data_IF_044709308824
#
_entry.id   IF_044709308824
#
_cell.length_a   1.000
_cell.length_b   1.000
_cell.length_c   1.000
_cell.angle_alpha   90.00
_cell.angle_beta   90.00
_cell.angle_gamma   90.00
#
_symmetry.space_group_name_H-M   'P 1'
#
loop_
_entity.id
_entity.type
_entity.pdbx_description
1 polymer ?
#
# COMPACT_ATOMS: atom_id res chain seq x y z
N UNK A 1 17.37 8.84 -10.52
CA UNK A 1 16.65 7.75 -9.63
C UNK A 1 14.98 7.45 -9.69
N UNK A 2 15.21 6.23 -10.08
CA UNK A 2 14.01 5.18 -10.24
C UNK A 2 12.88 5.06 -9.35
N UNK A 3 11.77 5.04 -9.98
CA UNK A 3 10.53 5.11 -9.33
C UNK A 3 10.83 3.40 -8.55
N UNK A 4 10.44 2.38 -9.46
CA UNK A 4 10.78 1.30 -9.20
C UNK A 4 11.40 0.69 -8.35
N UNK A 5 12.58 1.36 -8.11
CA UNK A 5 13.46 1.27 -6.98
C UNK A 5 13.33 1.83 -5.71
N UNK A 6 12.97 2.80 -5.70
CA UNK A 6 12.19 3.10 -4.28
C UNK A 6 11.20 2.97 -3.93
N UNK A 7 10.29 2.21 -4.14
CA UNK A 7 9.31 1.38 -4.36
C UNK A 7 9.83 -0.23 -3.70
N UNK A 8 10.94 -0.36 -3.44
CA UNK A 8 11.53 -1.83 -3.06
C UNK A 8 10.98 -2.26 -1.37
N UNK A 9 11.17 -3.57 -1.12
CA UNK A 9 11.66 -3.12 0.56
C UNK A 9 12.80 -3.41 1.30
N UNK A 10 12.60 -2.69 2.43
CA UNK A 10 13.50 -1.92 2.83
C UNK A 10 14.95 -2.57 2.94
N UNK A 11 14.93 -4.25 2.74
CA UNK A 11 16.10 -4.66 2.71
C UNK A 11 16.70 -4.90 0.86
N UNK A 12 15.83 -4.50 0.20
CA UNK A 12 16.21 -4.26 -0.85
C UNK A 12 16.69 -2.93 -1.57
N UNK A 13 16.68 -2.02 -0.66
CA UNK A 13 16.27 -0.36 -1.02
C UNK A 13 17.94 -0.38 -1.17
N UNK A 14 18.29 0.76 -2.12
CA UNK A 14 19.79 1.24 -2.02
C UNK A 14 19.70 2.67 -1.20
N UNK A 15 20.57 2.77 -0.21
CA UNK A 15 21.00 3.70 0.34
C UNK A 15 20.35 5.05 0.07
N UNK A 16 20.53 5.57 -1.30
CA UNK A 16 20.19 6.74 -1.85
C UNK A 16 18.15 6.99 -1.65
N UNK A 17 17.49 5.68 -1.40
CA UNK A 17 16.23 6.05 -1.14
C UNK A 17 15.87 6.10 0.12
N UNK A 18 16.66 6.03 1.78
CA UNK A 18 16.75 6.30 2.72
C UNK A 18 16.98 7.86 2.69
N UNK A 19 18.00 8.01 1.97
CA UNK A 19 18.35 9.92 1.75
C UNK A 19 17.23 10.68 0.85
N UNK A 20 16.90 10.04 0.02
CA UNK A 20 15.25 10.39 -0.91
C UNK A 20 14.21 11.04 -0.02
N UNK A 21 14.03 9.56 0.73
CA UNK A 21 12.62 10.00 1.56
C UNK A 21 12.95 10.91 2.51
N UNK A 22 14.17 11.14 3.51
CA UNK A 22 14.45 13.00 4.31
C UNK A 22 14.44 13.49 3.07
N UNK A 23 15.14 14.02 2.32
CA UNK A 23 15.22 15.31 1.44
C UNK A 23 13.19 15.31 0.62
N UNK A 24 13.08 14.64 0.69
CA UNK A 24 11.11 14.35 0.61
C UNK A 24 10.47 15.15 1.65
N UNK A 25 11.04 14.44 2.48
CA UNK A 25 10.13 15.14 3.88
C UNK A 25 10.71 16.37 4.59
N UNK A 26 11.81 16.87 4.11
CA UNK A 26 12.35 18.34 4.77
C UNK A 26 11.73 19.04 3.64
N UNK A 27 11.43 18.70 2.25
CA UNK A 27 10.47 19.30 1.33
C UNK A 27 8.87 19.20 1.31
N UNK A 28 8.83 18.43 2.16
CA UNK A 28 7.26 19.04 2.06
C UNK A 28 6.32 20.37 2.09
N UNK A 29 5.46 20.22 1.98
CA UNK A 29 4.15 21.33 1.90
C UNK A 29 4.67 21.68 3.41
N UNK A 30 4.35 23.04 3.91
CA UNK A 30 4.31 23.41 4.96
C UNK A 30 3.13 22.83 6.20
N UNK A 31 1.76 22.91 5.40
CA UNK A 31 1.01 22.35 6.02
C UNK A 31 0.99 20.85 6.90
N UNK A 32 1.70 20.09 6.27
CA UNK A 32 2.38 18.68 7.12
C UNK A 32 3.27 18.85 7.95
N UNK A 33 4.40 20.01 7.20
CA UNK A 33 5.44 19.81 7.82
C UNK A 33 5.23 20.54 9.19
N UNK A 34 4.43 21.53 9.46
CA UNK A 34 4.47 22.14 10.73
C UNK A 34 3.29 21.62 11.69
N UNK A 35 2.67 19.86 11.36
CA UNK A 35 1.90 19.33 12.46
C UNK A 35 2.24 18.36 13.24
N UNK A 36 3.65 17.63 12.11
CA UNK A 36 4.13 16.79 13.41
C UNK A 36 5.85 16.88 13.22
N UNK A 37 6.27 17.76 12.07
CA UNK A 37 7.61 18.00 11.53
C UNK A 37 8.16 16.78 10.71
N UNK A 38 8.94 16.85 10.07
CA UNK A 38 9.85 16.35 8.87
C UNK A 38 10.48 15.02 9.48
N UNK A 39 10.27 14.51 10.53
CA UNK A 39 11.42 13.59 11.22
C UNK A 39 10.17 12.50 11.46
N UNK A 40 8.95 12.86 11.43
CA UNK A 40 7.41 11.89 11.62
C UNK A 40 6.76 11.72 10.07
N UNK A 41 7.74 12.29 9.03
CA UNK A 41 7.08 12.27 7.53
C UNK A 41 8.00 10.71 6.94
N UNK A 42 7.21 9.97 6.71
CA UNK A 42 7.75 8.75 6.48
C UNK A 42 7.29 8.65 4.36
N UNK A 43 7.55 7.56 4.10
CA UNK A 43 7.56 7.46 2.77
C UNK A 43 5.92 8.22 2.29
N UNK A 44 5.94 9.03 1.43
CA UNK A 44 4.95 9.81 0.75
C UNK A 44 3.74 8.71 0.12
N UNK A 45 4.35 7.71 -0.48
CA UNK A 45 3.11 6.93 -1.37
C UNK A 45 2.37 6.13 -0.04
N UNK A 46 3.09 6.26 1.39
CA UNK A 46 2.15 5.14 2.70
C UNK A 46 1.66 6.09 3.16
N UNK A 47 1.87 7.84 3.21
CA UNK A 47 1.62 8.22 4.03
C UNK A 47 1.11 9.57 3.64
N UNK A 48 -0.45 10.14 4.17
CA UNK A 48 -0.78 11.28 3.37
C UNK A 48 -0.71 12.48 3.14
N UNK A 49 0.79 12.95 3.21
CA UNK A 49 1.49 14.07 3.34
C UNK A 49 1.85 14.04 1.67
N UNK A 50 2.02 15.41 1.62
CA UNK A 50 2.58 15.67 0.02
C UNK A 50 3.89 16.55 0.17
N UNK A 51 4.69 16.32 -0.92
CA UNK A 51 5.69 16.91 -1.22
C UNK A 51 5.71 18.31 -1.94
N UNK A 52 6.40 19.16 -1.36
CA UNK A 52 6.20 20.56 -2.63
C UNK A 52 7.23 20.47 -3.70
N UNK A 53 6.84 20.01 -4.29
CA UNK A 53 7.09 20.13 -6.08
C UNK A 53 7.72 20.80 -6.81
N UNK A 54 7.75 22.69 -6.37
CA UNK A 54 8.29 23.63 -6.54
C UNK A 54 9.48 23.76 -5.48
N UNK A 55 9.38 23.62 -4.87
CA UNK A 55 10.65 23.83 -4.08
C UNK A 55 12.19 23.95 -4.63
N UNK A 56 13.11 24.99 -4.43
CA UNK A 56 14.43 25.02 -5.21
C UNK A 56 15.31 24.21 -4.78
N UNK A 57 15.02 23.95 -2.92
CA UNK A 57 15.88 22.68 -2.77
C UNK A 57 15.76 21.61 -2.84
N UNK A 58 14.57 21.26 -3.40
CA UNK A 58 14.25 19.81 -4.18
C UNK A 58 14.70 19.38 -5.39
N UNK A 59 15.82 18.47 -5.13
CA UNK A 59 16.61 17.82 -6.36
C UNK A 59 15.95 17.60 -7.93
N UNK A 60 15.73 18.15 -8.65
CA UNK A 60 15.18 17.39 -10.20
C UNK A 60 15.23 16.32 -10.16
N UNK A 61 15.74 14.99 -9.84
CA UNK A 61 15.42 13.84 -10.33
C UNK A 61 14.63 13.67 -9.22
N UNK A 62 14.26 14.05 -7.67
CA UNK A 62 13.43 13.62 -7.09
C UNK A 62 11.98 14.02 -7.34
N UNK A 63 12.08 15.61 -7.88
CA UNK A 63 10.68 16.22 -8.63
C UNK A 63 10.53 15.46 -9.96
N UNK A 64 11.25 14.72 -10.75
CA UNK A 64 11.06 14.18 -12.02
C UNK A 64 10.27 12.69 -11.21
N UNK A 65 10.82 11.75 -10.14
CA UNK A 65 10.46 10.63 -9.78
C UNK A 65 8.79 10.68 -9.28
N UNK A 66 8.93 11.89 -8.65
CA UNK A 66 7.31 12.31 -8.20
C UNK A 66 6.07 12.85 -9.20
N UNK A 67 6.73 13.43 -10.07
CA UNK A 67 5.85 13.89 -11.35
C UNK A 67 5.04 12.61 -12.16
N UNK A 68 6.44 11.78 -12.15
CA UNK A 68 6.73 10.39 -13.09
C UNK A 68 4.80 9.73 -12.20
N UNK A 69 5.36 9.56 -11.05
CA UNK A 69 4.55 8.74 -9.75
C UNK A 69 2.59 9.27 -9.80
N UNK A 70 2.62 10.90 -10.09
CA UNK A 70 1.55 11.54 -9.98
C UNK A 70 0.74 11.30 -11.80
N UNK A 71 2.19 11.86 -12.35
CA UNK A 71 1.47 11.22 -13.85
C UNK A 71 0.70 9.73 -14.29
N UNK A 72 1.22 8.40 -13.94
CA UNK A 72 0.96 7.51 -14.01
C UNK A 72 0.30 7.14 -12.43
N UNK A 73 -0.91 7.60 -11.91
CA UNK A 73 -1.23 7.33 -10.70
C UNK A 73 -0.65 6.29 -9.70
N UNK A 74 0.27 6.67 -9.28
CA UNK A 74 0.59 6.11 -8.01
C UNK A 74 0.17 5.79 -6.60
N UNK A 75 -0.78 4.95 -6.66
CA UNK A 75 -1.50 4.94 -5.28
C UNK A 75 -1.00 3.49 -4.18
N UNK A 76 -1.34 4.07 -3.20
CA UNK A 76 -1.34 2.78 -2.17
C UNK A 76 -2.78 1.84 -2.50
N UNK A 77 -2.36 0.23 -2.91
CA UNK A 77 -3.59 -0.12 -3.20
C UNK A 77 -3.59 -1.97 -2.30
N UNK A 78 -3.85 -1.95 -1.47
CA UNK A 78 -3.50 -3.05 -0.45
C UNK A 78 -5.27 -4.01 -1.30
N UNK A 79 -4.88 -5.29 -1.56
CA UNK A 79 -5.39 -6.43 -1.81
C UNK A 79 -6.14 -7.12 -0.89
N UNK A 80 -5.01 -7.44 0.26
CA UNK A 80 -5.56 -7.85 1.80
C UNK A 80 -5.02 -6.87 2.74
N UNK A 81 -5.89 -6.64 3.58
CA UNK A 81 -5.46 -5.80 5.09
C UNK A 81 -5.08 -7.00 5.99
N UNK A 82 -4.11 -7.07 6.20
CA UNK A 82 -3.66 -8.49 7.22
C UNK A 82 -3.22 -7.48 8.61
N UNK A 83 -3.17 -7.81 9.83
CA UNK A 83 -2.70 -7.66 10.73
C UNK A 83 -1.22 -7.14 10.91
N UNK A 84 -0.49 -7.75 10.49
CA UNK A 84 0.93 -7.65 10.01
C UNK A 84 0.90 -5.73 9.23
N UNK A 85 -0.05 -6.18 8.03
CA UNK A 85 0.18 -4.59 7.37
C UNK A 85 -0.46 -3.79 8.44
N UNK A 86 -1.66 -3.64 9.19
CA UNK A 86 -2.23 -2.77 9.49
C UNK A 86 -1.18 -1.92 10.55
N UNK A 87 -0.42 -2.60 11.30
CA UNK A 87 0.91 -2.84 12.41
C UNK A 87 2.16 -1.70 11.75
N UNK A 88 1.99 -2.39 10.53
CA UNK A 88 3.28 -1.53 9.91
C UNK A 88 2.96 -0.18 8.99
N UNK A 89 1.49 0.11 9.12
CA UNK A 89 1.35 1.43 8.61
C UNK A 89 1.85 2.52 9.16
N UNK A 90 2.78 3.52 8.58
CA UNK A 90 2.59 4.77 9.24
C UNK A 90 1.29 5.52 10.12
N UNK A 91 1.35 5.77 11.29
CA UNK A 91 0.31 6.14 12.14
C UNK A 91 0.20 8.05 11.65
N UNK A 92 0.90 8.72 11.59
CA UNK A 92 0.39 10.19 11.68
C UNK A 92 0.48 10.53 9.86
N UNK A 93 -0.61 11.30 9.57
CA UNK A 93 -1.05 11.16 8.43
C UNK A 93 -1.47 9.72 8.13
N UNK A 94 -2.02 8.99 8.86
CA UNK A 94 -3.09 7.74 8.05
C UNK A 94 -3.77 8.01 6.89
N UNK A 95 -3.87 7.14 6.37
CA UNK A 95 -4.65 7.00 4.93
C UNK A 95 -6.00 6.76 4.99
N UNK A 96 -6.01 5.52 5.99
CA UNK A 96 -7.29 5.12 6.51
C UNK A 96 -7.66 6.38 7.10
N UNK A 97 -7.70 7.65 7.73
CA UNK A 97 -8.22 8.24 9.00
C UNK A 97 -9.73 8.70 8.37
N UNK A 98 -10.43 8.37 9.41
CA UNK A 98 -12.04 9.42 9.77
C UNK A 98 -12.09 10.30 8.54
N UNK A 99 -12.61 10.79 7.59
CA UNK A 99 -12.63 12.40 6.87
C UNK A 99 -13.29 13.14 8.43
N UNK A 100 -14.18 12.57 8.89
CA UNK A 100 -15.20 13.28 9.52
C UNK A 100 -14.66 13.69 11.42
N UNK A 101 -13.53 12.92 11.31
CA UNK A 101 -12.39 12.91 12.87
C UNK A 101 -11.41 14.16 12.47
N UNK A 102 -10.96 15.25 12.73
CA UNK A 102 -10.07 15.58 13.03
C UNK A 102 -8.70 15.13 13.60
N UNK A 103 -8.20 15.03 12.90
CA UNK A 103 -6.71 14.25 13.54
C UNK A 103 -5.76 15.35 14.76
N UNK A 104 -5.82 14.90 15.86
CA UNK A 104 -5.38 16.05 16.71
C UNK A 104 -4.06 15.54 16.77
N UNK A 105 -3.32 15.57 16.06
CA UNK A 105 -1.12 15.58 15.74
C UNK A 105 -0.65 16.17 16.83
N UNK A 106 -0.68 17.76 16.76
CA UNK A 106 -0.13 18.82 17.29
C UNK A 106 -0.70 19.28 18.47
N UNK A 107 -1.52 18.68 19.17
CA UNK A 107 -1.86 18.53 20.70
C UNK A 107 -0.75 18.16 21.79
N UNK A 108 -0.28 18.81 22.93
CA UNK A 108 0.49 17.91 23.62
C UNK A 108 0.48 16.30 23.92
N UNK A 109 -0.34 16.02 23.68
CA UNK A 109 -0.04 14.35 23.96
C UNK A 109 0.72 13.91 22.05
N UNK A 110 -0.03 14.37 21.22
CA UNK A 110 0.78 14.32 20.13
C UNK A 110 2.86 13.68 19.86
N UNK A 111 2.55 15.48 20.33
CA UNK A 111 3.93 15.70 20.32
C UNK A 111 4.63 15.13 21.45
N UNK A 112 4.21 14.78 22.33
CA UNK A 112 4.80 13.76 23.53
C UNK A 112 4.70 12.11 22.74
N UNK A 113 4.04 11.77 22.28
CA UNK A 113 3.72 10.50 21.50
C UNK A 113 5.06 10.18 20.16
N UNK A 114 5.35 11.65 19.43
CA UNK A 114 6.53 11.74 18.83
C UNK A 114 7.45 11.94 19.43
N UNK A 115 7.85 13.26 20.17
CA UNK A 115 9.14 12.96 20.65
C UNK A 115 9.45 12.54 21.49
N UNK A 116 8.82 12.05 22.69
CA UNK A 116 9.52 11.17 23.74
C UNK A 116 8.96 9.65 23.60
N UNK A 117 8.42 9.39 23.02
CA UNK A 117 8.04 8.28 22.58
C UNK A 117 8.29 7.44 21.16
N UNK A 118 9.14 8.32 20.10
CA UNK A 118 9.37 7.75 19.22
C UNK A 118 8.19 7.47 17.94
N UNK A 119 7.07 7.29 18.62
CA UNK A 119 6.13 6.75 17.59
C UNK A 119 5.63 7.15 16.17
N UNK A 120 6.27 6.21 15.28
CA UNK A 120 5.71 6.38 13.71
C UNK A 120 5.13 5.75 13.49
N UNK A 121 4.45 4.18 13.86
CA UNK A 121 3.43 3.82 13.45
C UNK A 121 2.66 3.31 13.83
N UNK A 122 1.33 2.34 13.46
CA UNK A 122 0.49 2.23 14.16
C UNK A 122 0.25 0.90 15.19
N UNK A 123 1.41 0.27 14.86
CA UNK A 123 1.95 -0.97 16.03
C UNK A 123 2.49 -0.38 17.47
N UNK A 124 3.17 0.70 16.79
CA UNK A 124 4.28 0.84 18.76
C UNK A 124 2.97 2.19 18.65
N UNK A 125 2.31 2.61 18.08
CA UNK A 125 0.92 3.60 18.71
C UNK A 125 0.04 2.12 19.36
N UNK A 126 -0.39 1.15 19.12
CA UNK A 126 -0.98 0.05 19.71
C UNK A 126 -0.17 0.19 20.78
N UNK A 127 1.37 -0.10 21.29
CA UNK A 127 1.64 -1.04 21.96
C UNK A 127 1.92 -0.06 22.94
N UNK A 128 2.01 0.90 22.63
CA UNK A 128 2.16 2.54 23.50
C UNK A 128 0.95 2.40 24.59
N UNK A 129 -0.30 2.58 23.56
CA UNK A 129 -1.86 2.43 24.20
C UNK A 129 -1.98 0.95 24.90
N UNK A 130 -1.27 0.22 25.09
CA UNK A 130 -1.61 -0.94 25.82
C UNK A 130 -0.71 -1.36 26.67
N UNK A 131 0.36 -0.47 26.65
CA UNK A 131 1.22 -1.05 27.48
C UNK A 131 1.57 -0.89 29.00
N UNK A 132 0.58 -0.53 29.41
CA UNK A 132 -0.66 -0.47 30.87
C UNK A 132 -1.37 -1.59 31.44
N UNK A 133 -1.82 -2.35 30.24
CA UNK A 133 -2.96 -3.37 30.64
C UNK A 133 -1.43 -4.88 30.97
N UNK A 134 -0.29 -4.70 30.52
CA UNK A 134 0.52 -5.74 30.32
C UNK A 134 1.83 -5.67 32.00
N UNK A 135 1.21 -4.73 33.15
CA UNK A 135 1.62 -4.47 34.08
C UNK A 135 0.97 -4.04 35.04
N UNK A 136 0.94 -4.42 36.61
CA UNK A 136 0.45 -4.15 37.67
C UNK A 136 0.09 -2.25 37.58
N UNK A 137 -0.07 -1.68 36.52
CA UNK A 137 -0.17 -0.45 36.07
C UNK A 137 -1.61 0.17 36.60
N UNK A 138 -1.41 1.23 37.89
CA UNK A 138 -3.13 1.64 38.06
C UNK A 138 -2.99 2.90 37.37
N UNK A 139 -2.87 2.87 36.41
CA UNK A 139 -3.73 4.44 34.97
C UNK A 139 -3.70 5.56 36.05
N UNK A 140 -2.66 5.99 36.89
CA UNK A 140 -2.85 7.67 37.45
C UNK A 140 -1.44 8.34 37.42
N UNK A 141 -1.58 9.31 37.27
CA UNK A 141 -0.18 9.98 37.42
C UNK A 141 0.71 9.73 38.07
N UNK A 142 0.57 9.40 39.13
CA UNK A 142 1.83 9.04 40.10
C UNK A 142 1.99 7.32 40.25
N UNK A 143 1.61 7.09 39.12
CA UNK A 143 2.08 5.37 39.55
C UNK A 143 3.53 4.83 39.34
N UNK A 144 3.92 4.30 39.90
CA UNK A 144 5.49 3.86 40.43
C UNK A 144 5.72 2.33 39.76
N UNK A 145 4.74 1.47 38.88
CA UNK A 145 5.21 0.17 38.00
C UNK A 145 6.19 1.23 36.90
N UNK A 146 7.02 0.27 36.73
CA UNK A 146 8.45 0.18 35.66
C UNK A 146 7.87 0.80 34.57
N UNK A 147 6.58 0.53 34.06
CA UNK A 147 6.56 0.72 32.87
C UNK A 147 5.90 2.72 32.83
N UNK A 148 5.62 2.94 33.31
CA UNK A 148 5.29 4.42 33.99
C UNK A 148 6.31 5.12 34.43
N UNK A 149 7.95 4.88 35.31
CA UNK A 149 8.67 5.34 35.49
C UNK A 149 9.65 5.45 34.03
N UNK A 150 9.77 4.44 33.24
CA UNK A 150 10.64 4.46 32.37
C UNK A 150 9.78 5.06 30.76
N UNK A 151 8.54 5.64 31.12
CA UNK A 151 7.97 6.59 30.11
C UNK A 151 8.10 8.25 30.75
N UNK A 152 7.93 8.20 32.28
CA UNK A 152 8.56 9.48 32.98
C UNK A 152 9.87 9.79 32.60
N UNK A 153 11.32 8.85 32.70
CA UNK A 153 12.08 9.13 31.86
C UNK A 153 12.83 9.40 30.69
N UNK A 154 11.82 9.05 29.65
CA UNK A 154 12.14 9.57 28.23
C UNK A 154 11.04 11.09 28.31
N UNK A 155 10.84 12.00 29.03
CA UNK A 155 10.51 13.30 29.04
C UNK A 155 8.47 13.36 29.27
N UNK A 156 7.86 11.65 29.83
CA UNK A 156 6.24 11.70 29.54
C UNK A 156 5.71 12.25 30.85
N UNK A 157 5.13 13.53 30.99
CA UNK A 157 4.55 13.86 32.24
C UNK A 157 3.54 13.10 32.96
N UNK A 158 2.36 12.52 32.21
CA UNK A 158 1.71 11.96 32.72
C UNK A 158 1.20 10.69 31.48
N UNK A 159 2.28 9.57 32.20
CA UNK A 159 1.85 8.27 31.04
C UNK A 159 0.46 7.91 30.65
N UNK A 160 -0.38 7.72 31.83
CA UNK A 160 -1.70 7.32 31.81
C UNK A 160 -2.12 8.29 30.85
N UNK A 161 -2.37 9.79 30.95
CA UNK A 161 -3.38 10.25 29.92
C UNK A 161 -2.91 10.65 28.41
N UNK A 162 -1.20 10.25 28.46
CA UNK A 162 -0.64 10.10 27.04
C UNK A 162 -1.11 8.57 26.34
N UNK A 163 -1.17 7.39 27.22
CA UNK A 163 -1.67 6.11 26.91
C UNK A 163 -3.25 6.51 26.40
N UNK A 164 -4.28 6.93 27.27
CA UNK A 164 -5.13 6.97 26.85
C UNK A 164 -5.76 8.42 25.54
N UNK A 165 -4.86 9.12 25.52
CA UNK A 165 -5.36 9.70 24.12
C UNK A 165 -4.68 9.29 23.20
N UNK A 166 -3.81 7.94 23.18
CA UNK A 166 -3.36 7.02 22.08
C UNK A 166 -4.50 6.47 22.25
N UNK A 167 -5.01 5.40 22.48
CA UNK A 167 -6.63 4.95 22.34
C UNK A 167 -7.07 6.14 21.61
N UNK A 168 -7.65 6.93 21.84
CA UNK A 168 -8.58 7.47 21.41
C UNK A 168 -8.29 7.70 19.68
N UNK A 169 -6.43 8.41 19.89
CA UNK A 169 -5.76 8.60 18.55
C UNK A 169 -5.97 6.98 17.46
N UNK A 170 -6.28 5.63 17.82
CA UNK A 170 -6.61 4.92 17.15
C UNK A 170 -7.71 4.67 16.65
N UNK A 171 -8.91 5.24 17.92
CA UNK A 171 -10.18 4.88 17.42
C UNK A 171 -10.51 5.99 15.83
N UNK A 172 -9.63 6.96 15.56
CA UNK A 172 -9.73 7.40 14.43
C UNK A 172 -9.23 6.92 12.92
N UNK A 173 -8.75 6.19 13.09
CA UNK A 173 -8.70 5.00 11.91
C UNK A 173 -9.88 4.49 11.57
N UNK A 174 -9.98 3.77 10.52
CA UNK A 174 -11.04 3.54 9.86
C UNK A 174 -11.40 1.78 10.56
N UNK A 175 -12.70 0.90 10.57
CA UNK A 175 -12.53 -0.10 11.12
C UNK A 175 -11.49 -1.30 10.36
N UNK A 176 -11.43 -0.89 9.12
CA UNK A 176 -10.71 -1.85 8.17
C UNK A 176 -9.07 -1.93 8.67
N UNK A 177 -8.81 -0.44 9.21
CA UNK A 177 -7.80 -0.49 9.56
C UNK A 177 -7.28 -0.24 11.18
N UNK A 178 -7.86 -0.82 11.61
CA UNK A 178 -8.12 -0.89 13.32
C UNK A 178 -7.11 -2.06 13.34
N UNK A 179 -6.14 -2.15 14.37
CA UNK A 179 -5.18 -2.49 14.59
C UNK A 179 -5.64 -3.75 15.84
N UNK A 180 -6.61 -3.66 16.65
CA UNK A 180 -7.04 -4.18 17.11
C UNK A 180 -8.28 -5.23 16.80
N UNK A 181 -8.45 -5.37 15.73
CA UNK A 181 -9.34 -6.38 14.52
C UNK A 181 -8.49 -8.12 14.79
N UNK A 182 -9.52 -8.80 15.54
CA UNK A 182 -8.79 -10.06 14.58
C UNK A 182 -8.81 -10.61 13.54
N UNK A 183 -7.44 -10.94 12.71
CA UNK A 183 -7.86 -11.72 11.53
C UNK A 183 -9.36 -12.43 11.26
N UNK A 184 -9.83 -12.86 10.61
CA UNK A 184 -10.87 -13.60 10.69
C UNK A 184 -10.08 -15.05 9.97
N UNK A 185 -9.41 -15.98 10.81
CA UNK A 185 -9.44 -17.45 10.59
C UNK A 185 -9.72 -17.89 9.35
N UNK A 186 -8.59 -17.66 8.36
CA UNK A 186 -8.59 -18.20 6.65
C UNK A 186 -9.88 -19.12 6.96
N UNK A 187 -10.61 -19.23 6.13
CA UNK A 187 -11.83 -20.46 5.88
C UNK A 187 -9.78 -21.21 5.32
N UNK A 188 -10.41 -22.17 6.00
CA UNK A 188 -9.40 -23.71 5.40
C UNK A 188 -10.34 -23.68 4.18
N UNK A 189 -9.87 -23.94 3.13
CA UNK A 189 -10.17 -23.94 1.80
C UNK A 189 -9.84 -25.44 1.92
N UNK A 190 -10.49 -26.37 2.08
CA UNK A 190 -10.07 -27.41 1.79
C UNK A 190 -10.61 -27.72 0.18
N UNK A 191 -9.32 -26.99 -0.30
CA UNK A 191 -9.35 -26.85 -2.25
C UNK A 191 -7.77 -27.75 -2.63
N UNK A 192 -7.19 -27.69 -1.77
CA UNK A 192 -5.55 -28.24 -1.42
C UNK A 192 -5.35 -29.58 -2.19
N UNK A 193 -6.59 -30.57 -2.23
CA UNK A 193 -6.29 -31.81 -2.67
C UNK A 193 -7.18 -31.50 -4.60
N UNK A 194 -7.10 -31.02 -4.76
CA UNK A 194 -7.00 -31.36 -6.52
C UNK A 194 -5.82 -31.39 -7.08
N UNK A 195 -5.08 -32.52 -7.31
CA UNK A 195 -4.48 -32.40 -8.30
C UNK A 195 -5.25 -32.44 -10.05
N UNK A 196 -4.52 -31.54 -10.89
CA UNK A 196 -4.56 -30.97 -12.07
C UNK A 196 -4.84 -32.68 -12.57
N UNK A 197 -6.06 -33.38 -13.41
CA UNK A 197 -5.86 -34.72 -14.39
C UNK A 197 -4.98 -34.28 -15.31
N UNK A 198 -4.76 -33.31 -15.81
CA UNK A 198 -4.16 -33.48 -16.95
C UNK A 198 -2.85 -32.24 -16.86
N UNK A 199 -1.37 -32.60 -17.33
CA UNK A 199 -0.38 -31.96 -17.07
C UNK A 199 -0.52 -30.58 -17.25
N UNK A 200 -1.20 -29.94 -17.37
CA UNK A 200 -1.66 -28.16 -17.44
C UNK A 200 -1.26 -27.32 -16.77
N UNK A 201 -0.70 -27.08 -16.69
CA UNK A 201 0.02 -26.08 -15.32
C UNK A 201 -0.50 -24.15 -15.69
N UNK A 202 -1.93 -24.56 -15.01
CA UNK A 202 -2.65 -23.17 -14.85
C UNK A 202 -2.42 -22.76 -13.30
N UNK A 203 -1.10 -22.07 -13.49
CA UNK A 203 -0.99 -20.98 -12.01
C UNK A 203 -1.12 -19.68 -12.34
N UNK A 204 -2.96 -20.02 -11.73
CA UNK A 204 -3.72 -18.65 -11.79
C UNK A 204 -2.03 -17.70 -10.80
N UNK A 205 -2.12 -16.20 -11.34
CA UNK A 205 -1.14 -15.86 -10.45
C UNK A 205 -2.17 -15.04 -9.15
N UNK A 206 -1.97 -16.12 -8.44
CA UNK A 206 -2.20 -15.96 -6.80
C UNK A 206 -1.27 -14.78 -5.93
N UNK A 207 -1.55 -14.13 -5.98
CA UNK A 207 -0.76 -12.86 -5.89
C UNK A 207 -0.02 -13.44 -3.79
N UNK A 208 0.91 -14.30 -4.29
CA UNK A 208 1.51 -15.24 -2.76
C UNK A 208 0.96 -14.18 -1.29
N UNK A 209 0.34 -14.70 -0.33
CA UNK A 209 -0.12 -14.56 0.43
C UNK A 209 1.11 -14.23 1.46
N UNK A 210 2.20 -14.50 1.50
CA UNK A 210 3.43 -14.68 1.83
C UNK A 210 4.25 -13.17 1.18
N UNK A 211 3.81 -12.50 0.64
CA UNK A 211 4.97 -11.60 -0.14
C UNK A 211 4.76 -10.86 1.26
N UNK A 212 6.00 -10.53 1.28
CA UNK A 212 6.65 -10.00 2.85
C UNK A 212 5.75 -8.48 3.03
N UNK A 213 5.09 -8.42 4.12
CA UNK A 213 4.31 -7.09 3.50
C UNK A 213 4.51 -5.54 3.98
N UNK A 214 5.74 -5.00 3.16
CA UNK A 214 6.10 -3.98 3.30
C UNK A 214 4.80 -3.24 2.70
N UNK A 215 4.64 -1.91 3.00
CA UNK A 215 3.48 -0.74 2.79
C UNK A 215 3.63 -0.13 1.21
N UNK A 216 4.79 -0.20 1.63
CA UNK A 216 5.50 0.42 -0.35
C UNK A 216 5.27 -0.70 -1.29
N UNK A 217 5.61 -1.94 -1.22
CA UNK A 217 5.25 -3.36 -2.34
C UNK A 217 4.12 -2.65 -2.55
N UNK A 218 2.57 -2.19 -2.04
CA UNK A 218 1.51 -1.96 -2.44
C UNK A 218 1.03 -1.00 -3.03
N UNK A 219 1.94 -0.04 -3.27
CA UNK A 219 1.56 0.88 -4.47
C UNK A 219 1.70 0.02 -5.79
N UNK A 220 0.73 0.32 -6.43
CA UNK A 220 0.00 0.24 -7.55
C UNK A 220 0.23 1.39 -8.57
N UNK A 221 0.76 1.54 -10.03
CA UNK A 221 0.57 2.36 -11.15
C UNK A 221 -0.49 1.83 -11.46
N UNK A 222 -1.04 3.13 -12.53
CA UNK A 222 -1.86 3.04 -13.36
C UNK A 222 -3.44 3.11 -13.09
N UNK A 223 -3.73 3.75 -11.47
CA UNK A 223 -4.66 3.62 -10.77
C UNK A 223 -5.76 4.33 -11.33
N UNK A 224 -6.86 4.13 -11.21
CA UNK A 224 -7.70 5.06 -12.55
C UNK A 224 -8.23 6.27 -11.14
N UNK A 225 -8.72 7.39 -11.66
CA UNK A 225 -8.90 8.55 -10.62
C UNK A 225 -9.92 8.11 -9.88
N UNK A 226 -11.36 7.36 -10.07
CA UNK A 226 -12.29 7.04 -9.47
C UNK A 226 -11.70 5.81 -8.31
N UNK A 227 -13.27 6.16 -7.61
CA UNK A 227 -13.40 5.18 -6.81
C UNK A 227 -13.51 3.89 -6.83
N UNK A 228 -12.47 2.80 -6.42
CA UNK A 228 -13.01 1.57 -6.43
C UNK A 228 -14.08 1.67 -5.07
N UNK A 229 -15.26 0.94 -5.29
CA UNK A 229 -15.97 1.45 -3.93
C UNK A 229 -15.60 0.04 -3.35
N UNK A 230 -15.38 1.05 -1.66
CA UNK A 230 -14.77 0.05 -0.72
C UNK A 230 -15.64 -1.18 0.36
N UNK A 231 -16.84 -1.65 -0.68
CA UNK A 231 -17.90 -2.93 -0.82
C UNK A 231 -17.56 -3.83 -2.15
N UNK A 232 -16.66 -4.24 -2.26
CA UNK A 232 -17.00 -5.07 -3.11
C UNK A 232 -17.24 -6.56 -2.42
N UNK A 233 -18.83 -6.48 -1.99
CA UNK A 233 -19.34 -7.52 -2.25
C UNK A 233 -19.58 -7.65 -3.52
N UNK A 234 -19.07 -8.46 -4.57
CA UNK A 234 -19.07 -9.19 -5.56
C UNK A 234 -20.03 -10.30 -4.80
N UNK A 235 -20.99 -9.45 -5.51
CA UNK A 235 -22.30 -10.63 -5.71
C UNK A 235 -22.41 -11.67 -6.43
N UNK A 236 -21.96 -12.86 -5.74
CA UNK A 236 -22.20 -13.79 -6.19
C UNK A 236 -23.32 -14.62 -7.48
N UNK A 237 -22.56 -13.86 -8.75
CA UNK A 237 -22.79 -14.00 -9.54
C UNK A 237 -22.31 -15.00 -9.94
N UNK A 238 -22.60 -16.60 -10.18
CA UNK A 238 -21.65 -17.77 -10.59
C UNK A 238 -21.05 -16.68 -11.71
N UNK A 239 -20.09 -17.02 -12.16
CA UNK A 239 -19.23 -16.33 -12.86
C UNK A 239 -18.89 -17.87 -13.83
N UNK A 240 -19.51 -18.06 -13.99
CA UNK A 240 -18.71 -19.73 -15.02
C UNK A 240 -17.66 -19.29 -15.62
N UNK A 241 -16.42 -20.22 -15.44
CA UNK A 241 -15.27 -19.18 -15.42
C UNK A 241 -15.43 -20.15 -17.18
N UNK A 242 -14.58 -19.44 -18.13
CA UNK A 242 -14.28 -19.68 -19.41
C UNK A 242 -13.22 -19.72 -20.24
N UNK A 243 -13.00 -20.88 -20.22
CA UNK A 243 -11.55 -21.18 -20.89
C UNK A 243 -11.28 -20.00 -22.22
N UNK A 244 -10.07 -19.18 -22.51
CA UNK A 244 -10.02 -18.95 -23.73
C UNK A 244 -8.72 -18.72 -23.97
N UNK A 245 -8.23 -19.20 -25.12
CA UNK A 245 -7.00 -19.23 -25.74
C UNK A 245 -6.76 -18.03 -26.48
N UNK A 246 -5.47 -17.24 -26.40
CA UNK A 246 -5.11 -16.23 -27.06
C UNK A 246 -3.44 -16.15 -27.16
N UNK A 247 -3.49 -15.94 -28.45
CA UNK A 247 -2.25 -15.90 -29.44
C UNK A 247 -1.98 -14.63 -30.16
N UNK A 248 -0.47 -13.73 -30.11
CA UNK A 248 -0.14 -12.99 -30.85
C UNK A 248 0.92 -13.17 -31.73
N UNK A 249 0.85 -13.24 -32.96
CA UNK A 249 1.93 -13.69 -33.88
C UNK A 249 2.40 -11.89 -34.88
N UNK A 250 3.57 -11.91 -35.37
CA UNK A 250 3.54 -10.72 -35.71
C UNK A 250 5.19 -11.40 -37.03
N UNK A 251 5.01 -10.97 -38.16
CA UNK A 251 6.03 -10.99 -39.04
C UNK A 251 6.71 -9.97 -39.46
N UNK A 252 7.72 -9.88 -39.69
CA UNK A 252 8.77 -9.05 -39.48
C UNK A 252 9.13 -8.10 -38.00
N UNK A 253 8.93 -8.63 -37.49
CA UNK A 253 8.71 -8.34 -35.74
C UNK A 253 9.96 -7.29 -35.38
N UNK A 254 9.84 -5.71 -35.02
CA UNK A 254 10.49 -5.08 -35.03
C UNK A 254 10.93 -4.05 -35.81
N UNK A 255 10.17 -4.32 -36.85
CA UNK A 255 10.10 -3.05 -38.03
C UNK A 255 9.47 -2.60 -38.78
N UNK A 256 9.88 -1.40 -39.54
CA UNK A 256 8.20 -0.13 -39.82
C UNK A 256 7.09 -1.13 -40.61
N UNK A 257 7.79 -1.90 -41.40
CA UNK A 257 6.73 -3.00 -42.10
C UNK A 257 5.64 -4.49 -41.90
N UNK A 258 6.03 -4.42 -40.21
CA UNK A 258 6.02 -5.56 -39.68
C UNK A 258 4.27 -5.43 -39.79
N UNK A 259 3.44 -6.80 -39.71
CA UNK A 259 2.29 -7.10 -39.75
C UNK A 259 1.87 -8.38 -38.69
N UNK A 260 1.44 -8.01 -37.88
CA UNK A 260 0.92 -8.73 -36.90
C UNK A 260 -0.99 -8.92 -37.03
N UNK A 261 -1.20 -9.80 -35.80
CA UNK A 261 -2.25 -10.48 -35.84
C UNK A 261 -2.17 -10.82 -34.52
N UNK A 262 -3.62 -11.17 -33.53
CA UNK A 262 -4.32 -11.49 -33.01
C UNK A 262 -5.25 -12.69 -33.25
N UNK A 263 -4.89 -13.92 -32.52
CA UNK A 263 -5.71 -14.89 -32.28
C UNK A 263 -6.63 -15.27 -31.00
N UNK A 264 -7.93 -15.69 -30.95
CA UNK A 264 -8.76 -15.91 -29.76
C UNK A 264 -9.82 -17.19 -30.13
N UNK A 265 -9.66 -18.03 -28.94
CA UNK A 265 -10.20 -19.30 -29.22
C UNK A 265 -10.85 -19.57 -28.00
N UNK A 266 -11.94 -20.12 -28.37
CA UNK A 266 -12.90 -20.56 -26.79
C UNK A 266 -13.24 -21.95 -27.29
N UNK A 267 -13.73 -22.45 -28.32
CA UNK A 267 -13.81 -24.14 -29.14
C UNK A 267 -14.04 -24.25 -29.71
N UNK A 268 -14.11 -25.40 -30.60
CA UNK A 268 -14.41 -25.60 -32.05
C UNK A 268 -15.49 -25.18 -32.51
N UNK A 269 -15.27 -24.71 -33.31
CA UNK A 269 -16.93 -23.89 -33.88
C UNK A 269 -17.49 -22.43 -33.05
N UNK A 270 -17.22 -22.10 -32.16
CA UNK A 270 -17.47 -21.08 -30.96
C UNK A 270 -17.50 -19.83 -32.00
N UNK A 271 -18.73 -19.06 -32.01
CA UNK A 271 -18.95 -17.99 -32.88
C UNK A 271 -18.07 -16.49 -32.31
N UNK A 272 -17.89 -16.75 -30.74
CA UNK A 272 -16.78 -15.63 -30.63
C UNK A 272 -15.41 -15.79 -30.74
N UNK A 273 -14.77 -16.68 -31.59
CA UNK A 273 -13.15 -17.04 -32.27
C UNK A 273 -12.94 -16.16 -32.96
N UNK A 274 -11.82 -15.40 -32.82
CA UNK A 274 -11.51 -13.88 -33.56
C UNK A 274 -10.22 -14.55 -34.10
N UNK A 275 -9.75 -13.96 -35.67
CA UNK A 275 -8.90 -13.58 -35.85
C UNK A 275 -8.67 -12.03 -36.24
N UNK A 276 -8.03 -11.33 -35.53
CA UNK A 276 -7.75 -9.74 -35.90
C UNK A 276 -6.50 -9.61 -36.36
N UNK A 277 -6.54 -8.04 -37.12
CA UNK A 277 -5.20 -7.75 -37.48
C UNK A 277 -5.04 -6.39 -36.58
N UNK A 278 -4.13 -6.46 -35.98
CA UNK A 278 -3.40 -5.39 -35.43
C UNK A 278 -2.93 -4.16 -36.01
N UNK A 279 -4.15 -3.48 -36.04
CA UNK A 279 -3.72 -2.11 -36.71
C UNK A 279 -3.93 -0.75 -36.15
N UNK A 280 -2.48 -1.34 -35.43
CA UNK A 280 -1.83 -0.24 -34.26
C UNK A 280 -0.94 0.60 -35.06
N UNK A 281 0.05 1.55 -34.93
CA UNK A 281 1.11 2.08 -35.10
C UNK A 281 2.01 1.20 -34.69
N UNK A 282 2.35 1.13 -32.99
CA UNK A 282 3.07 0.13 -32.60
C UNK A 282 2.84 -1.49 -32.59
N UNK A 283 3.43 -2.36 -34.00
CA UNK A 283 3.55 -3.19 -34.21
C UNK A 283 4.52 -4.44 -33.90
N UNK A 284 4.78 -5.24 -32.87
CA UNK A 284 5.33 -6.40 -32.62
C UNK A 284 4.68 -7.88 -31.54
N UNK A 285 5.50 -8.28 -31.94
CA UNK A 285 4.25 -9.76 -30.92
C UNK A 285 3.61 -9.48 -29.59
N UNK A 286 4.78 -8.79 -28.61
CA UNK A 286 3.92 -8.16 -27.47
C UNK A 286 2.79 -7.54 -27.63
N UNK A 287 2.54 -6.83 -28.55
CA UNK A 287 1.34 -6.32 -28.73
C UNK A 287 0.16 -6.66 -29.60
N UNK A 288 0.80 -8.32 -30.50
CA UNK A 288 -0.21 -9.26 -31.08
C UNK A 288 -1.28 -9.83 -29.78
N UNK A 289 -0.08 -9.75 -28.76
CA UNK A 289 -0.59 -10.77 -27.43
C UNK A 289 -1.43 -9.94 -26.82
N UNK A 290 -0.86 -8.63 -26.33
CA UNK A 290 -2.02 -7.53 -25.63
C UNK A 290 -3.19 -7.44 -26.02
N UNK A 291 -3.56 -7.48 -27.97
CA UNK A 291 -4.89 -7.25 -28.79
C UNK A 291 -5.60 -8.15 -28.56
N UNK A 292 -4.93 -9.35 -28.60
CA UNK A 292 -5.69 -10.74 -28.25
C UNK A 292 -6.65 -10.55 -26.88
N UNK A 293 -5.91 -10.69 -25.59
CA UNK A 293 -6.04 -10.24 -24.06
C UNK A 293 -7.64 -9.32 -24.32
N UNK A 294 -6.73 -8.56 -24.87
CA UNK A 294 -7.96 -7.00 -24.89
C UNK A 294 -9.58 -7.43 -25.28
N UNK A 295 -9.21 -7.99 -26.36
CA UNK A 295 -10.58 -8.38 -26.84
C UNK A 295 -11.03 -9.76 -26.71
N UNK A 296 -11.12 -10.36 -25.83
CA UNK A 296 -11.37 -11.35 -25.71
C UNK A 296 -12.50 -10.97 -24.47
#
# INVERSE_FOLDING_TARGET
MKLCTFLLPPELRPRWCEVAERILAENAILQFANQIGSNFLLNPFTQGWRVNLTATTLPDSLKRMMRVAEKYGAKFVPLKITQTLRKRMPYWFHWANKPQLISQYYDKWGRCQQMNHGIKFVGEMLEHATKGRRTNCRNRITCKCQTCHQDRQTGCENPAQCRKNASLKLDNISPDWDPRKHEDEPAQNDDDDLEPLDGSYTKAWSPDPSLKEWPVQLVRIFTVPDPIPANGTRASQQREDVEVYTDGSCIGNGTEDARCGSGIWYAPDDPRNKALRVDLPARSNNVGELVAVLSA
#
